data_IF_515748167413
#
_entry.id   IF_515748167413
#
_cell.length_a   1.000
_cell.length_b   1.000
_cell.length_c   1.000
_cell.angle_alpha   90.00
_cell.angle_beta   90.00
_cell.angle_gamma   90.00
#
_symmetry.space_group_name_H-M   'P 1'
#
loop_
_entity.id
_entity.type
_entity.pdbx_description
1 polymer ?
#
# COMPACT_ATOMS: atom_id res chain seq x y z
N UNK A 1 16.07 10.40 22.86
CA UNK A 1 15.34 10.91 23.10
C UNK A 1 14.33 9.74 23.54
N UNK A 2 14.07 8.99 24.62
CA UNK A 2 13.83 7.69 24.73
C UNK A 2 12.33 6.91 24.08
N UNK A 3 11.59 7.79 24.32
CA UNK A 3 10.26 8.22 23.55
C UNK A 3 10.17 8.02 22.45
N UNK A 4 11.10 8.80 21.30
CA UNK A 4 11.09 8.71 20.12
C UNK A 4 11.70 7.41 19.62
N UNK A 5 12.81 6.69 20.10
CA UNK A 5 13.33 5.49 19.83
C UNK A 5 12.30 4.39 20.26
N UNK A 6 11.20 4.14 21.03
CA UNK A 6 10.28 3.65 21.21
C UNK A 6 9.17 3.51 20.08
N UNK A 7 9.26 4.88 19.66
CA UNK A 7 7.65 5.01 19.00
C UNK A 7 8.16 5.14 16.99
N UNK A 8 9.74 4.46 16.70
CA UNK A 8 10.09 4.24 15.49
C UNK A 8 9.56 2.39 15.04
N UNK A 9 9.51 1.97 16.12
CA UNK A 9 9.30 0.21 15.70
C UNK A 9 7.77 -0.05 15.28
N UNK A 10 7.15 0.90 16.55
CA UNK A 10 5.63 0.95 16.45
C UNK A 10 5.14 1.71 15.16
N UNK A 11 6.04 2.48 14.51
CA UNK A 11 5.18 3.36 13.62
C UNK A 11 5.78 2.09 12.53
N UNK A 12 7.01 1.45 12.25
CA UNK A 12 7.54 0.44 11.30
C UNK A 12 6.48 -0.57 11.04
N UNK A 13 5.98 -0.92 12.34
CA UNK A 13 5.05 -2.07 12.98
C UNK A 13 3.39 -2.08 11.65
N UNK A 14 3.28 -0.46 12.01
CA UNK A 14 1.77 -0.05 11.57
C UNK A 14 1.79 0.15 10.23
N UNK A 15 3.26 0.55 9.43
CA UNK A 15 3.46 0.94 8.36
C UNK A 15 3.06 -0.78 7.47
N UNK A 16 4.11 -1.72 7.85
CA UNK A 16 4.25 -2.77 7.18
C UNK A 16 2.41 -3.31 7.70
N UNK A 17 2.01 -3.28 8.76
CA UNK A 17 0.19 -3.70 8.73
C UNK A 17 -0.54 -3.13 7.43
N UNK A 18 -0.09 -2.22 7.50
CA UNK A 18 -0.89 -0.84 6.06
C UNK A 18 -0.68 -1.34 4.92
N UNK A 19 0.58 -1.79 4.70
CA UNK A 19 1.05 -2.21 3.60
C UNK A 19 0.10 -3.96 3.01
N UNK A 20 -0.02 -4.73 4.21
CA UNK A 20 -0.44 -6.08 4.12
C UNK A 20 -1.74 -6.07 3.72
N UNK A 21 -2.88 -4.89 4.77
CA UNK A 21 -4.03 -4.60 3.98
C UNK A 21 -4.53 -4.21 2.82
N UNK A 22 -3.38 -3.68 2.20
CA UNK A 22 -3.39 -2.45 1.17
C UNK A 22 -3.50 -3.85 -0.07
N UNK A 23 -2.83 -4.74 0.22
CA UNK A 23 -2.68 -6.14 -0.87
C UNK A 23 -3.80 -6.99 -0.72
N UNK A 24 -4.17 -7.01 -0.04
CA UNK A 24 -5.65 -7.87 0.72
C UNK A 24 -6.76 -7.06 -0.17
N UNK A 25 -6.67 -5.54 0.24
CA UNK A 25 -7.79 -4.78 -0.27
C UNK A 25 -7.58 -5.03 -1.87
N UNK A 26 -6.66 -4.64 -2.42
CA UNK A 26 -6.05 -4.69 -4.17
C UNK A 26 -6.58 -6.12 -4.71
N UNK A 27 -6.22 -6.96 -3.90
CA UNK A 27 -6.76 -8.68 -4.74
C UNK A 27 -8.57 -8.40 -4.71
N UNK A 28 -8.99 -8.56 -3.28
CA UNK A 28 -10.67 -8.08 -3.24
C UNK A 28 -11.17 -7.41 -4.64
N UNK A 29 -10.52 -5.94 -4.71
CA UNK A 29 -10.89 -4.78 -5.64
C UNK A 29 -10.87 -5.33 -6.99
N UNK A 30 -9.74 -5.89 -7.23
CA UNK A 30 -9.45 -6.33 -8.90
C UNK A 30 -9.52 -7.91 -9.23
N UNK A 31 -10.16 -9.16 -8.21
CA UNK A 31 -10.81 -9.73 -8.36
C UNK A 31 -12.33 -9.59 -8.43
N UNK A 32 -13.15 -8.88 -7.58
CA UNK A 32 -14.11 -8.40 -8.07
C UNK A 32 -14.61 -8.10 -9.54
N UNK A 33 -13.49 -7.05 -9.89
CA UNK A 33 -13.64 -6.38 -11.66
C UNK A 33 -13.47 -7.93 -12.65
N UNK A 34 -13.31 -8.82 -12.22
CA UNK A 34 -12.71 -10.08 -13.32
C UNK A 34 -14.31 -10.51 -13.12
N UNK A 35 -15.04 -10.64 -12.07
CA UNK A 35 -16.67 -10.98 -12.39
C UNK A 35 -17.46 -10.83 -13.24
N UNK A 36 -17.03 -9.54 -13.91
CA UNK A 36 -18.09 -8.36 -14.65
C UNK A 36 -18.00 -8.76 -16.11
N UNK A 37 -16.57 -9.79 -16.60
CA UNK A 37 -16.79 -9.73 -17.67
C UNK A 37 -16.05 -11.41 -17.92
N UNK A 38 -16.62 -12.10 -19.43
CA UNK A 38 -16.35 -13.26 -20.12
C UNK A 38 -15.78 -13.38 -20.67
N UNK A 39 -14.10 -13.89 -20.40
CA UNK A 39 -12.85 -14.12 -21.38
C UNK A 39 -11.37 -12.96 -21.24
N UNK A 40 -10.83 -12.72 -22.45
CA UNK A 40 -9.65 -11.74 -22.26
C UNK A 40 -9.34 -10.17 -22.10
N UNK A 41 -10.91 -9.59 -22.36
CA UNK A 41 -11.57 -8.40 -21.14
C UNK A 41 -11.34 -8.44 -20.10
N UNK A 42 -11.65 -9.50 -19.21
CA UNK A 42 -11.48 -9.72 -18.00
C UNK A 42 -9.81 -9.57 -17.06
N UNK A 43 -9.10 -10.12 -18.06
CA UNK A 43 -7.48 -10.28 -17.91
C UNK A 43 -7.16 -9.06 -18.09
N UNK A 44 -7.16 -8.23 -18.64
CA UNK A 44 -6.62 -6.65 -19.24
C UNK A 44 -7.27 -6.09 -17.83
N UNK A 45 -8.77 -6.09 -17.56
CA UNK A 45 -9.26 -5.30 -16.43
C UNK A 45 -8.57 -5.40 -14.78
N UNK A 46 -7.82 -6.65 -14.60
CA UNK A 46 -7.41 -6.88 -13.70
C UNK A 46 -5.76 -6.21 -13.25
N UNK A 47 -5.20 -6.49 -14.61
CA UNK A 47 -3.93 -5.68 -14.63
C UNK A 47 -4.51 -3.98 -14.50
N UNK A 48 -4.91 -3.56 -15.34
CA UNK A 48 -5.47 -2.18 -14.90
C UNK A 48 -5.93 -1.98 -13.67
N UNK A 49 -6.37 -2.48 -12.69
CA UNK A 49 -7.46 -2.09 -11.84
C UNK A 49 -5.99 -2.32 -10.22
N UNK A 50 -5.16 -3.26 -10.52
CA UNK A 50 -4.17 -3.20 -9.82
C UNK A 50 -3.13 -2.22 -9.98
N UNK A 51 -2.61 -2.00 -11.22
CA UNK A 51 -1.54 -0.38 -11.66
C UNK A 51 -2.35 0.64 -11.12
N UNK A 52 -3.86 0.89 -11.45
CA UNK A 52 -4.02 2.19 -11.13
C UNK A 52 -4.60 2.35 -9.17
N UNK A 53 -4.53 0.99 -8.29
CA UNK A 53 -4.39 1.26 -6.93
C UNK A 53 -2.97 1.19 -6.42
N UNK A 54 -1.59 0.30 -7.39
CA UNK A 54 -0.80 0.56 -7.07
C UNK A 54 -0.11 1.84 -7.20
N UNK A 55 -0.20 2.65 -8.40
CA UNK A 55 -0.02 4.26 -8.40
C UNK A 55 -1.30 5.04 -7.45
N UNK A 56 -1.87 5.24 -6.98
CA UNK A 56 -2.74 5.52 -5.75
C UNK A 56 -1.95 5.40 -4.39
N UNK A 57 -1.87 4.29 -4.18
CA UNK A 57 -0.83 3.42 -3.25
C UNK A 57 0.42 4.57 -2.85
N UNK A 58 0.73 4.11 -4.38
CA UNK A 58 2.38 5.02 -3.77
C UNK A 58 2.42 6.72 -4.06
N UNK A 59 1.42 6.90 -4.28
CA UNK A 59 1.22 8.67 -4.02
C UNK A 59 1.10 8.85 -2.94
N UNK A 60 0.27 8.12 -1.86
CA UNK A 60 -0.32 8.23 -0.65
C UNK A 60 1.01 7.96 0.55
N UNK A 61 2.37 7.05 -0.42
CA UNK A 61 3.18 6.89 1.08
C UNK A 61 4.24 8.08 0.49
N UNK A 62 4.18 8.49 -0.86
CA UNK A 62 5.26 9.84 -0.96
C UNK A 62 4.80 11.04 -0.32
N UNK A 63 3.11 11.17 -0.40
CA UNK A 63 2.91 12.25 0.05
C UNK A 63 2.61 12.02 1.92
N UNK A 64 2.67 10.92 2.13
CA UNK A 64 2.76 10.71 4.07
C UNK A 64 4.30 11.47 4.25
N UNK A 65 3.33 12.70 5.54
CA UNK A 65 4.68 12.76 5.98
C UNK A 65 5.45 11.73 7.15
N UNK A 66 6.28 10.50 6.39
CA UNK A 66 7.16 9.71 6.86
C UNK A 66 8.42 10.57 7.14
N UNK A 67 8.25 10.47 8.37
CA UNK A 67 9.90 11.73 9.43
C UNK A 67 11.05 10.22 8.45
N UNK A 68 12.05 11.34 8.74
CA UNK A 68 13.14 10.41 7.70
C UNK A 68 13.64 10.07 9.50
N UNK A 69 13.21 9.04 9.55
CA UNK A 69 13.91 8.84 11.11
C UNK A 69 15.59 8.51 11.13
N UNK A 70 16.44 8.08 9.78
CA UNK A 70 17.21 7.86 9.48
C UNK A 70 18.67 9.12 9.83
N UNK A 71 17.91 10.41 10.08
CA UNK A 71 18.83 11.28 10.06
C UNK A 71 18.72 11.44 11.63
N UNK A 72 17.89 11.58 12.35
CA UNK A 72 17.81 11.90 13.64
C UNK A 72 18.66 10.61 14.26
N UNK A 73 19.57 9.55 13.73
CA UNK A 73 20.70 9.15 14.65
C UNK A 73 21.87 9.60 14.92
N UNK A 74 22.18 10.94 14.28
CA UNK A 74 23.39 11.57 14.36
C UNK A 74 23.96 12.77 15.50
#
# INVERSE_FOLDING_TARGET
>A
NAALDDAIPIALYRLDKSNQEFIRYRLAQCSFAESWGNGVGSFTRIYFCMAELNKQRAEQLMHADIPNYTEDTK
#
